data_IF_071813113926
#
_entry.id   IF_071813113926
#
_cell.length_a   1.000
_cell.length_b   1.000
_cell.length_c   1.000
_cell.angle_alpha   90.00
_cell.angle_beta   90.00
_cell.angle_gamma   90.00
#
_symmetry.space_group_name_H-M   'P 1'
#
loop_
_entity.id
_entity.type
_entity.pdbx_description
1 polymer ?
#
# COMPACT_ATOMS: atom_id res chain seq x y z
N UNK A 1 17.65 59.72 24.76
CA UNK A 1 16.62 59.09 24.17
C UNK A 1 16.93 57.46 24.43
N UNK A 2 16.17 56.07 25.16
CA UNK A 2 16.25 55.28 25.25
C UNK A 2 15.70 54.74 24.29
N UNK A 3 16.39 53.56 23.22
CA UNK A 3 15.97 52.74 22.73
C UNK A 3 16.25 51.24 22.20
N UNK A 4 15.97 50.24 22.84
CA UNK A 4 16.26 48.81 23.50
C UNK A 4 15.52 48.04 22.37
N UNK A 5 16.39 47.99 20.83
CA UNK A 5 15.95 46.53 20.10
C UNK A 5 16.06 45.05 21.04
N UNK A 6 14.78 44.73 21.01
CA UNK A 6 14.76 43.10 21.07
C UNK A 6 15.38 42.42 20.38
N UNK A 7 16.44 41.35 21.06
CA UNK A 7 16.62 40.48 20.48
C UNK A 7 15.37 39.41 20.41
N UNK A 8 14.80 38.87 18.89
CA UNK A 8 13.96 38.39 18.62
C UNK A 8 14.41 37.01 18.20
N UNK A 9 14.40 36.32 19.11
CA UNK A 9 14.13 34.61 18.95
C UNK A 9 13.65 33.59 17.70
N UNK A 10 14.11 33.69 16.48
CA UNK A 10 13.28 33.11 15.39
C UNK A 10 14.00 31.41 15.65
N UNK A 11 13.28 30.50 16.92
CA UNK A 11 13.30 29.27 16.59
C UNK A 11 13.12 28.70 15.37
N UNK A 12 13.61 28.83 14.00
CA UNK A 12 13.08 27.57 13.13
C UNK A 12 12.94 26.22 13.66
N UNK A 13 11.89 26.06 14.30
CA UNK A 13 11.29 24.55 14.30
C UNK A 13 10.95 24.00 12.83
N UNK A 14 11.89 23.58 11.97
CA UNK A 14 11.18 22.55 10.43
C UNK A 14 10.81 21.73 10.97
N UNK A 15 9.35 21.17 11.43
CA UNK A 15 8.81 20.04 11.88
C UNK A 15 9.09 18.75 10.77
N UNK A 16 9.64 17.61 11.46
CA UNK A 16 9.77 16.42 10.53
C UNK A 16 8.58 16.21 10.48
N UNK A 17 7.33 16.37 9.16
CA UNK A 17 6.09 15.68 9.19
C UNK A 17 5.64 15.79 7.69
N UNK A 18 6.21 15.35 7.17
CA UNK A 18 6.14 15.35 5.56
C UNK A 18 6.17 13.75 4.48
N UNK A 19 6.38 12.75 5.24
CA UNK A 19 6.65 11.44 4.85
C UNK A 19 5.32 10.91 5.30
N UNK A 20 4.78 10.80 6.39
CA UNK A 20 3.54 9.58 6.62
C UNK A 20 2.77 9.36 5.49
N UNK A 21 2.44 10.62 4.57
CA UNK A 21 0.59 10.56 4.22
C UNK A 21 0.75 9.73 2.98
N UNK A 22 2.16 8.07 2.65
CA UNK A 22 1.50 7.11 1.90
C UNK A 22 1.65 6.26 2.46
N UNK A 23 1.71 5.40 3.95
CA UNK A 23 2.01 4.37 4.15
C UNK A 23 0.77 3.64 4.13
N UNK A 24 1.39 1.96 3.90
CA UNK A 24 0.25 1.48 4.22
C UNK A 24 0.00 0.82 5.34
N UNK A 25 -0.82 1.69 6.00
CA UNK A 25 -0.74 1.44 7.49
C UNK A 25 -1.99 0.30 7.66
N UNK A 26 -1.63 -0.80 8.45
CA UNK A 26 -2.95 -2.00 8.66
C UNK A 26 -3.78 -1.09 9.71
N UNK A 27 -4.68 -1.75 9.35
CA UNK A 27 -6.27 -1.76 10.65
C UNK A 27 -6.47 -2.46 11.23
N UNK A 28 -6.63 -1.96 12.36
CA UNK A 28 -7.37 -3.24 13.56
C UNK A 28 -8.22 -3.73 13.25
N UNK A 29 -9.41 -2.76 12.52
CA UNK A 29 -10.62 -3.49 11.92
C UNK A 29 -10.72 -3.53 10.58
N UNK A 30 -10.19 -4.38 9.99
CA UNK A 30 -10.20 -4.18 8.26
C UNK A 30 -11.91 -4.26 8.08
N UNK A 31 -12.44 -4.30 6.92
CA UNK A 31 -13.86 -4.72 6.79
C UNK A 31 -13.25 -6.23 6.14
N UNK A 32 -12.25 -6.59 5.50
CA UNK A 32 -12.55 -8.16 5.69
C UNK A 32 -11.19 -8.23 5.99
N UNK A 33 -10.74 -9.60 6.61
CA UNK A 33 -9.47 -10.14 7.23
C UNK A 33 -9.24 -11.64 5.85
N UNK A 34 -8.42 -11.06 5.12
CA UNK A 34 -8.08 -12.69 4.02
C UNK A 34 -7.19 -13.49 4.54
N UNK A 35 -6.35 -12.74 5.17
CA UNK A 35 -5.67 -14.33 5.70
C UNK A 35 -4.66 -13.35 7.14
N UNK A 36 -4.03 -13.97 7.89
CA UNK A 36 -3.26 -13.23 8.89
C UNK A 36 -2.03 -12.04 8.59
N UNK A 37 -1.76 -12.15 6.86
CA UNK A 37 -0.90 -11.20 6.58
C UNK A 37 -2.00 -10.74 4.75
N UNK A 38 -2.97 -10.57 5.38
CA UNK A 38 -3.54 -9.80 4.25
C UNK A 38 -4.57 -9.46 4.59
N UNK A 39 -5.57 -8.14 3.91
CA UNK A 39 -6.55 -7.15 4.66
C UNK A 39 -6.95 -6.67 3.74
N UNK A 40 -8.18 -6.05 3.81
CA UNK A 40 -8.66 -5.43 2.68
C UNK A 40 -10.44 -4.11 3.67
N UNK A 41 -9.86 -2.72 2.73
CA UNK A 41 -11.08 -1.65 3.75
C UNK A 41 -11.27 -1.39 2.79
N UNK A 42 -12.54 -0.99 3.12
CA UNK A 42 -13.50 0.47 1.80
C UNK A 42 -14.30 0.53 2.82
N UNK A 43 -14.74 1.93 1.68
CA UNK A 43 -16.20 2.72 2.97
C UNK A 43 -17.26 2.39 2.10
N UNK A 44 -18.71 2.01 2.54
CA UNK A 44 -19.50 1.67 2.21
C UNK A 44 -20.65 3.05 2.35
N UNK A 45 -21.32 3.49 1.04
CA UNK A 45 -21.74 4.46 0.87
C UNK A 45 -22.96 4.29 0.41
N UNK A 46 -24.42 4.42 1.22
CA UNK A 46 -25.87 3.85 0.57
C UNK A 46 -26.28 4.74 -0.45
N UNK A 47 -26.79 4.44 -1.51
CA UNK A 47 -26.90 5.03 -2.99
C UNK A 47 -28.52 4.42 -3.60
N UNK A 48 -28.93 5.58 -4.24
CA UNK A 48 -30.68 5.01 -4.75
C UNK A 48 -30.01 3.68 -5.56
N UNK A 49 -29.49 3.54 -6.14
CA UNK A 49 -28.35 2.65 -6.90
C UNK A 49 -28.11 1.21 -6.59
N UNK A 50 -28.12 1.29 -5.14
CA UNK A 50 -27.26 0.44 -4.08
C UNK A 50 -26.13 0.55 -3.02
N UNK A 51 -25.76 -0.29 -2.59
CA UNK A 51 -24.43 0.10 -1.69
C UNK A 51 -22.82 0.34 -2.47
N UNK A 52 -22.73 1.56 -2.62
CA UNK A 52 -21.16 1.60 -3.31
C UNK A 52 -20.14 2.13 -2.26
N UNK A 53 -19.02 0.54 -2.18
CA UNK A 53 -17.77 0.44 -1.79
C UNK A 53 -16.82 1.40 -2.15
N UNK A 54 -16.77 2.26 -1.97
CA UNK A 54 -15.52 2.82 -2.48
C UNK A 54 -14.20 3.41 -1.62
N UNK A 55 -12.68 4.32 -1.77
CA UNK A 55 -11.77 3.95 -0.99
C UNK A 55 -11.06 2.33 -0.58
N UNK A 56 -11.67 1.29 -1.70
CA UNK A 56 -10.67 0.22 -1.92
C UNK A 56 -9.25 -0.02 -1.90
N UNK A 57 -9.13 -0.78 -0.52
CA UNK A 57 -8.07 -1.09 -0.76
C UNK A 57 -7.35 -2.36 -0.06
N UNK A 58 -6.58 -3.11 -0.59
CA UNK A 58 -6.09 -4.33 -0.13
C UNK A 58 -4.92 -3.63 0.47
N UNK A 59 -4.12 -4.69 1.59
CA UNK A 59 -2.96 -4.66 2.35
C UNK A 59 -2.37 -6.16 2.30
N UNK A 60 -0.84 -6.60 1.71
CA UNK A 60 -0.72 -7.76 1.48
C UNK A 60 1.19 -7.84 1.95
N UNK A 61 0.97 -8.93 2.88
CA UNK A 61 2.72 -8.82 3.00
C UNK A 61 2.49 -7.80 4.48
N UNK A 62 2.01 -8.02 5.78
CA UNK A 62 2.11 -7.60 7.06
C UNK A 62 3.75 -7.49 7.37
N UNK A 63 4.17 -6.18 7.69
CA UNK A 63 4.77 -6.31 8.53
C UNK A 63 4.99 -5.15 9.48
N UNK A 64 5.05 -5.80 11.01
CA UNK A 64 4.48 -4.92 12.35
C UNK A 64 3.34 -4.24 12.01
N UNK A 65 3.36 -3.18 11.31
CA UNK A 65 2.28 -2.12 11.26
C UNK A 65 1.66 -1.79 9.82
N UNK A 66 2.27 -2.22 9.28
CA UNK A 66 2.47 -2.22 7.93
C UNK A 66 2.39 -3.15 6.44
N UNK A 67 1.39 -3.25 5.44
CA UNK A 67 1.54 -3.60 4.15
C UNK A 67 2.87 -3.16 3.18
N UNK A 68 3.18 -4.46 2.71
CA UNK A 68 4.30 -4.15 1.80
C UNK A 68 3.58 -3.69 0.22
N UNK A 69 2.47 -4.17 0.18
CA UNK A 69 1.62 -4.05 -1.11
C UNK A 69 0.31 -3.60 -0.32
N UNK A 70 0.15 -2.97 -1.05
CA UNK A 70 -1.24 -2.31 -1.51
C UNK A 70 -1.78 -2.26 -2.76
N UNK A 71 -3.29 -3.37 -2.81
CA UNK A 71 -4.33 -3.29 -4.15
C UNK A 71 -4.82 -2.21 -3.85
N UNK A 72 -5.03 -1.81 -4.98
CA UNK A 72 -6.31 -0.65 -5.29
C UNK A 72 -6.96 -0.68 -6.67
N UNK A 73 -8.33 -0.02 -6.55
CA UNK A 73 -9.04 -0.14 -8.26
C UNK A 73 -8.24 1.24 -9.24
N UNK A 74 -7.87 0.94 -10.11
CA UNK A 74 -7.09 1.48 -11.48
C UNK A 74 -8.71 2.27 -11.82
N UNK A 75 -7.88 2.87 -12.64
CA UNK A 75 -9.05 4.08 -13.48
C UNK A 75 -9.75 2.66 -14.32
N UNK A 76 -9.25 2.19 -14.78
CA UNK A 76 -9.86 1.25 -15.95
C UNK A 76 -10.58 0.05 -15.49
N UNK A 77 -10.48 -0.19 -14.07
CA UNK A 77 -11.36 -1.00 -13.49
C UNK A 77 -10.59 -2.10 -13.39
N UNK A 78 -9.22 -2.09 -13.73
CA UNK A 78 -8.28 -3.21 -12.84
C UNK A 78 -7.74 -3.07 -11.69
N UNK A 79 -6.69 -3.84 -11.29
CA UNK A 79 -6.08 -3.80 -9.79
C UNK A 79 -4.78 -3.39 -10.44
N UNK A 80 -4.65 -2.01 -9.25
CA UNK A 80 -3.47 -1.70 -9.08
C UNK A 80 -2.54 -2.21 -8.70
N UNK A 81 -1.26 -2.95 -8.03
CA UNK A 81 -0.51 -2.76 -7.09
C UNK A 81 0.66 -1.80 -7.07
N UNK A 82 0.85 -1.28 -5.70
CA UNK A 82 1.63 -0.50 -5.63
C UNK A 82 2.50 -1.30 -4.17
N UNK A 83 3.52 -0.57 -3.80
CA UNK A 83 4.73 -1.57 -2.79
C UNK A 83 5.36 -0.22 -1.86
N UNK A 84 5.34 -0.02 -0.57
CA UNK A 84 5.70 0.59 0.28
C UNK A 84 7.35 0.63 0.67
N UNK A 85 7.76 1.33 -0.42
CA UNK A 85 9.40 0.38 -0.07
C UNK A 85 10.12 2.41 -0.63
N UNK A 86 10.91 2.86 0.22
CA UNK A 86 11.61 4.01 -0.03
C UNK A 86 12.50 3.29 -1.33
N UNK A 87 12.52 3.52 -2.72
CA UNK A 87 12.79 3.28 -3.81
C UNK A 87 14.11 3.26 -4.28
N UNK A 88 15.20 4.07 -3.19
CA UNK A 88 16.20 4.67 -3.77
C UNK A 88 18.07 3.70 -4.44
N UNK A 89 17.56 2.27 -3.67
CA UNK A 89 18.78 1.25 -4.29
C UNK A 89 18.11 -0.33 -4.44
N UNK A 90 16.90 -0.43 -4.37
CA UNK A 90 16.26 -1.64 -4.62
C UNK A 90 15.39 -1.97 -5.87
N UNK A 91 16.11 -2.63 -7.05
CA UNK A 91 15.83 -3.08 -7.78
C UNK A 91 15.31 -4.89 -8.38
N UNK A 92 15.38 -5.30 -6.81
CA UNK A 92 15.25 -6.85 -6.63
C UNK A 92 14.87 -7.30 -5.93
N UNK A 93 13.77 -8.00 -5.84
CA UNK A 93 12.75 -8.62 -4.55
C UNK A 93 13.38 -9.92 -5.25
N UNK A 94 13.08 -10.80 -4.17
CA UNK A 94 12.86 -12.26 -4.28
C UNK A 94 12.32 -13.33 -3.65
N UNK A 95 11.29 -13.85 -4.60
CA UNK A 95 9.93 -14.64 -4.43
C UNK A 95 10.36 -15.99 -4.42
N UNK A 96 9.91 -16.96 -3.53
CA UNK A 96 10.87 -17.88 -2.61
C UNK A 96 12.26 -18.66 -3.16
N UNK A 97 12.91 -17.42 -2.42
CA UNK A 97 14.08 -16.95 -2.60
C UNK A 97 14.46 -17.31 -3.82
N UNK A 98 14.05 -16.68 -5.11
CA UNK A 98 14.17 -16.38 -6.70
C UNK A 98 14.33 -14.95 -6.83
N UNK A 99 15.96 -14.44 -7.33
CA UNK A 99 15.92 -13.02 -7.70
C UNK A 99 14.33 -12.66 -9.08
N UNK A 100 14.13 -11.40 -8.94
CA UNK A 100 13.10 -11.65 -9.30
C UNK A 100 13.57 -9.87 -9.67
N UNK A 101 13.85 -9.43 -10.93
CA UNK A 101 14.54 -8.38 -11.57
C UNK A 101 12.93 -7.48 -11.36
N UNK A 102 12.83 -6.29 -10.44
CA UNK A 102 12.00 -5.25 -10.58
C UNK A 102 11.94 -3.87 -10.36
N UNK A 103 11.26 -3.30 -11.20
CA UNK A 103 11.09 -1.18 -11.12
C UNK A 103 10.59 -0.96 -9.72
N UNK A 104 10.81 -0.50 -8.58
CA UNK A 104 10.16 0.06 -7.26
C UNK A 104 9.80 1.50 -7.61
N UNK A 105 9.79 2.19 -8.75
CA UNK A 105 10.08 4.06 -8.85
C UNK A 105 8.65 3.86 -9.43
N UNK A 106 7.96 2.98 -9.80
CA UNK A 106 6.39 2.99 -10.05
C UNK A 106 5.51 2.16 -9.40
N UNK A 107 4.24 1.68 -9.41
CA UNK A 107 3.16 1.19 -9.71
C UNK A 107 3.94 -0.32 -10.38
N UNK A 108 3.88 -1.46 -9.71
CA UNK A 108 4.19 -2.86 -10.18
C UNK A 108 3.89 -3.47 -11.29
N UNK A 109 4.50 -3.64 -12.68
CA UNK A 109 4.14 -4.24 -13.84
C UNK A 109 3.46 -5.24 -13.50
N UNK A 110 2.57 -6.19 -14.56
CA UNK A 110 1.59 -7.29 -14.53
C UNK A 110 2.38 -8.73 -14.45
N UNK A 111 3.82 -8.40 -15.32
CA UNK A 111 4.59 -9.73 -14.98
C UNK A 111 5.09 -9.83 -13.52
N UNK A 112 5.11 -9.18 -12.91
CA UNK A 112 5.64 -9.26 -11.30
C UNK A 112 4.31 -9.00 -10.84
N UNK A 113 3.41 -8.28 -10.75
CA UNK A 113 2.13 -8.93 -9.84
C UNK A 113 1.46 -10.35 -10.20
N UNK A 114 1.93 -11.21 -11.63
CA UNK A 114 1.74 -12.29 -11.55
C UNK A 114 2.51 -13.49 -10.83
N UNK A 115 3.86 -13.33 -10.98
CA UNK A 115 4.79 -13.58 -9.66
C UNK A 115 4.31 -13.76 -8.37
N UNK A 116 3.75 -12.49 -8.00
CA UNK A 116 3.24 -11.74 -6.32
C UNK A 116 2.22 -12.78 -6.00
N UNK A 117 1.06 -13.45 -6.99
CA UNK A 117 0.04 -14.33 -6.83
C UNK A 117 0.56 -15.73 -6.74
N UNK A 118 1.60 -16.18 -7.34
CA UNK A 118 1.53 -17.71 -7.12
C UNK A 118 3.21 -17.68 -5.95
N UNK A 119 3.78 -16.73 -5.59
CA UNK A 119 4.86 -16.80 -4.63
C UNK A 119 4.32 -16.63 -3.25
N UNK A 120 4.87 -17.49 -2.60
CA UNK A 120 4.19 -18.06 -1.11
C UNK A 120 4.57 -17.12 -0.30
N UNK A 121 6.40 -15.82 -0.97
CA UNK A 121 7.22 -15.46 -0.15
C UNK A 121 7.57 -14.25 -0.56
N UNK A 122 8.50 -13.19 0.07
CA UNK A 122 9.30 -11.94 -0.37
C UNK A 122 10.28 -11.81 0.80
N UNK A 123 11.48 -11.58 -0.43
CA UNK A 123 12.35 -10.84 0.50
C UNK A 123 13.21 -10.10 0.01
N UNK A 124 14.59 -9.58 0.62
CA UNK A 124 15.22 -8.36 -0.29
C UNK A 124 16.42 -8.99 0.29
N UNK A 125 17.33 -8.73 -0.17
CA UNK A 125 18.70 -8.90 -0.54
C UNK A 125 19.35 -7.82 0.75
N UNK A 126 19.12 -6.52 0.70
CA UNK A 126 19.62 -5.67 1.89
C UNK A 126 18.24 -5.04 2.54
N UNK A 127 19.13 -4.89 3.87
CA UNK A 127 17.87 -3.88 4.49
C UNK A 127 16.88 -2.81 3.81
N UNK A 128 16.12 -2.54 3.66
CA UNK A 128 15.18 -1.86 3.77
C UNK A 128 14.16 -0.77 4.29
N UNK A 129 13.81 0.22 3.67
CA UNK A 129 12.98 1.34 4.71
C UNK A 129 11.73 1.43 3.70
N UNK A 130 10.81 1.41 4.51
CA UNK A 130 9.01 1.50 4.33
C UNK A 130 8.74 2.88 4.15
N UNK A 131 7.86 3.32 3.31
CA UNK A 131 7.24 4.87 3.66
C UNK A 131 6.95 5.46 4.74
N UNK A 132 7.13 4.57 5.60
CA UNK A 132 6.67 5.30 7.04
C UNK A 132 7.76 5.31 7.90
N UNK A 133 8.63 4.71 7.61
CA UNK A 133 10.41 5.05 8.57
C UNK A 133 10.65 3.60 9.01
N UNK A 134 9.58 2.65 9.03
CA UNK A 134 10.22 1.55 9.27
C UNK A 134 11.08 0.44 8.77
N UNK A 135 12.29 0.09 9.32
CA UNK A 135 13.38 -0.92 8.74
C UNK A 135 12.56 -1.92 8.32
N UNK A 136 13.27 -3.08 7.86
CA UNK A 136 12.52 -4.15 7.30
C UNK A 136 14.06 -5.03 7.11
N UNK A 137 14.92 -5.58 8.10
CA UNK A 137 16.46 -6.40 7.87
C UNK A 137 15.98 -6.93 6.43
N UNK A 138 17.64 -7.17 5.56
CA UNK A 138 17.67 -7.73 5.08
C UNK A 138 17.55 -9.22 5.13
N UNK A 139 17.24 -10.22 3.77
CA UNK A 139 16.71 -11.51 4.29
C UNK A 139 15.61 -11.49 4.88
N UNK A 140 14.66 -10.97 5.45
CA UNK A 140 13.63 -11.03 6.24
C UNK A 140 12.57 -11.56 5.41
N UNK A 141 12.17 -13.17 5.75
CA UNK A 141 11.39 -13.90 4.64
C UNK A 141 9.78 -12.73 5.02
N UNK A 142 8.90 -12.60 4.41
CA UNK A 142 7.35 -11.62 4.07
C UNK A 142 6.60 -12.64 3.62
N UNK A 143 5.48 -13.29 4.17
CA UNK A 143 4.70 -14.08 3.94
C UNK A 143 3.84 -13.07 2.98
N UNK A 144 3.67 -13.87 1.57
CA UNK A 144 2.58 -13.49 0.84
C UNK A 144 1.46 -14.09 0.63
N UNK A 145 0.78 -14.93 2.09
CA UNK A 145 -0.55 -15.74 2.02
C UNK A 145 -1.47 -14.78 1.76
N UNK A 146 -2.57 -15.09 1.01
CA UNK A 146 -3.55 -13.94 0.80
C UNK A 146 -3.42 -13.13 -0.29
N UNK A 147 -2.58 -12.89 -0.97
CA UNK A 147 -2.19 -12.10 -2.38
C UNK A 147 -3.29 -11.97 -3.72
N UNK A 148 -3.22 -13.54 -3.75
CA UNK A 148 -3.73 -14.24 -4.85
C UNK A 148 -5.82 -13.48 -4.23
N UNK A 149 -5.88 -14.23 -2.95
CA UNK A 149 -6.80 -13.88 -2.82
C UNK A 149 -7.62 -12.84 -2.57
N UNK A 150 -6.74 -11.78 -2.51
CA UNK A 150 -7.14 -10.01 -2.21
C UNK A 150 -7.07 -9.62 -3.51
N UNK A 151 -6.42 -10.00 -4.43
CA UNK A 151 -5.93 -9.23 -5.65
C UNK A 151 -7.26 -9.94 -6.48
N UNK A 152 -8.06 -11.03 -6.56
CA UNK A 152 -9.50 -11.55 -7.13
C UNK A 152 -10.42 -10.51 -6.39
N UNK A 153 -10.25 -10.51 -4.98
CA UNK A 153 -11.39 -9.86 -3.98
C UNK A 153 -11.38 -8.30 -4.34
N UNK A 154 -10.31 -7.84 -4.38
CA UNK A 154 -10.30 -6.11 -4.65
C UNK A 154 -10.76 -5.94 -6.33
N UNK A 155 -10.32 -6.96 -6.92
CA UNK A 155 -10.84 -6.63 -8.73
C UNK A 155 -12.23 -7.04 -8.77
N UNK A 156 -13.43 -7.83 -8.01
CA UNK A 156 -14.45 -7.83 -7.95
C UNK A 156 -15.30 -6.91 -6.92
N UNK A 157 -14.78 -6.11 -5.83
CA UNK A 157 -14.72 -5.08 -5.43
C UNK A 157 -15.15 -3.81 -6.40
N UNK A 158 -14.19 -3.57 -6.96
CA UNK A 158 -13.86 -2.36 -8.11
C UNK A 158 -14.98 -2.66 -8.98
N UNK A 159 -15.09 -3.66 -9.63
CA UNK A 159 -16.15 -3.69 -10.78
C UNK A 159 -17.28 -3.90 -10.13
N UNK A 160 -17.90 -4.12 -9.11
CA UNK A 160 -19.51 -3.80 -8.43
C UNK A 160 -19.05 -2.24 -8.28
N UNK A 161 -18.15 -1.71 -7.82
CA UNK A 161 -18.17 -0.03 -7.53
C UNK A 161 -18.65 0.36 -9.01
N UNK A 162 -17.94 0.57 -9.97
CA UNK A 162 -18.30 0.84 -11.17
C UNK A 162 -19.64 0.69 -11.70
N UNK A 163 -20.00 -0.25 -11.90
CA UNK A 163 -21.30 -0.73 -11.67
C UNK A 163 -22.91 0.35 -11.21
N UNK A 164 -22.09 0.45 -9.92
CA UNK A 164 -23.30 1.53 -9.28
C UNK A 164 -23.14 2.18 -9.88
N UNK A 165 -21.55 2.86 -9.56
CA UNK A 165 -21.06 4.43 -10.35
C UNK A 165 -21.84 4.51 -11.69
N UNK A 166 -22.11 3.42 -12.10
CA UNK A 166 -22.73 3.99 -13.81
C UNK A 166 -24.47 4.04 -13.51
N UNK A 167 -24.64 3.44 -12.64
CA UNK A 167 -26.23 3.46 -12.38
C UNK A 167 -26.93 4.54 -11.70
N UNK A 168 -25.65 5.11 -11.24
CA UNK A 168 -26.53 6.61 -11.08
C UNK A 168 -25.59 7.95 -11.74
N UNK A 169 -25.35 7.60 -13.13
CA UNK A 169 -24.52 8.38 -13.78
C UNK A 169 -26.42 8.06 -14.86
N UNK A 170 -27.48 7.76 -14.99
CA UNK A 170 -28.21 7.17 -15.90
C UNK A 170 -29.81 7.84 -14.95
#
# INVERSE_FOLDING_TARGET
MKSIIWLGLFALLVSPSLFAYNSFRVKNQPNETISNNAQITYKELFTSAGVLKSNIHGLVGLVKHYGIFKLSCAAEGGVRVEHNILSAQHKTLYLDGKALAVDLSHGLPEPVIANLKVANSVSFAQEITNTAGEVIPANQVISLAGFEASYYRVSYLCNEQQKVTAALRL
#
